data_IF_168251523356
#
_entry.id   IF_168251523356
#
_cell.length_a   1.000
_cell.length_b   1.000
_cell.length_c   1.000
_cell.angle_alpha   90.00
_cell.angle_beta   90.00
_cell.angle_gamma   90.00
#
_symmetry.space_group_name_H-M   'P 1'
#
loop_
_entity.id
_entity.type
_entity.pdbx_description
1 polymer ?
#
# COMPACT_ATOMS: atom_id res chain seq x y z
N UNK A 1 -35.82 -2.19 41.25
CA UNK A 1 -34.96 -1.48 40.14
C UNK A 1 -33.50 -1.27 40.84
N UNK A 2 -32.84 -1.89 40.56
CA UNK A 2 -31.51 -1.56 41.32
C UNK A 2 -30.58 -0.23 40.47
N UNK A 3 -30.37 0.97 41.37
CA UNK A 3 -29.59 1.89 40.56
C UNK A 3 -28.94 1.87 40.36
N UNK A 4 -28.62 3.15 39.37
CA UNK A 4 -27.99 3.41 38.16
C UNK A 4 -26.31 3.66 39.00
N UNK A 5 -25.00 2.82 38.58
CA UNK A 5 -23.93 2.75 39.47
C UNK A 5 -23.12 4.09 38.91
N UNK A 6 -21.67 4.18 39.06
CA UNK A 6 -20.88 5.04 38.44
C UNK A 6 -20.35 4.62 37.16
N UNK A 7 -20.03 3.42 37.60
CA UNK A 7 -19.46 2.30 36.30
C UNK A 7 -20.29 2.19 35.38
N UNK A 8 -21.58 2.18 35.40
CA UNK A 8 -22.94 2.29 34.21
C UNK A 8 -22.70 3.40 33.84
N UNK A 9 -22.60 4.34 33.82
CA UNK A 9 -22.43 5.98 33.21
C UNK A 9 -20.96 5.95 32.82
N UNK A 10 -20.00 6.09 33.19
CA UNK A 10 -18.63 5.40 32.93
C UNK A 10 -18.35 4.36 31.81
N UNK A 11 -19.24 3.80 31.59
CA UNK A 11 -19.41 2.58 30.36
C UNK A 11 -20.05 3.25 28.90
N UNK A 12 -21.62 3.77 29.73
CA UNK A 12 -21.97 4.56 28.59
C UNK A 12 -21.12 5.96 27.85
N UNK A 13 -20.58 6.67 28.50
CA UNK A 13 -19.56 7.53 27.92
C UNK A 13 -18.44 7.13 26.83
N UNK A 14 -17.66 5.99 27.35
CA UNK A 14 -17.10 5.32 26.46
C UNK A 14 -17.69 4.29 25.21
N UNK A 15 -18.51 4.09 25.49
CA UNK A 15 -19.31 3.42 24.50
C UNK A 15 -19.98 4.40 23.53
N UNK A 16 -19.99 5.75 24.11
CA UNK A 16 -20.56 6.98 23.08
C UNK A 16 -19.52 7.62 22.42
N UNK A 17 -18.08 7.29 23.34
CA UNK A 17 -17.11 8.06 22.43
C UNK A 17 -16.18 7.68 21.55
N UNK A 18 -16.34 6.28 22.17
CA UNK A 18 -15.61 5.15 21.07
C UNK A 18 -16.26 4.53 20.18
N UNK A 19 -17.53 4.48 20.12
CA UNK A 19 -18.48 3.92 19.11
C UNK A 19 -19.04 5.43 18.39
N UNK A 20 -18.82 6.68 18.27
CA UNK A 20 -19.27 7.59 17.74
C UNK A 20 -17.92 7.86 16.84
N UNK A 21 -16.90 7.87 17.44
CA UNK A 21 -15.42 7.82 16.36
C UNK A 21 -15.56 6.49 15.46
N UNK A 22 -15.23 5.44 15.63
CA UNK A 22 -15.76 4.18 14.80
C UNK A 22 -17.16 4.49 13.98
N UNK A 23 -18.13 4.88 14.32
CA UNK A 23 -18.78 5.06 13.21
C UNK A 23 -18.47 6.09 11.60
N UNK A 24 -17.76 7.29 12.72
CA UNK A 24 -17.12 8.31 11.88
C UNK A 24 -16.12 7.53 10.87
N UNK A 25 -15.23 7.22 10.94
CA UNK A 25 -14.21 6.06 10.41
C UNK A 25 -14.89 5.29 9.49
N UNK A 26 -16.31 4.85 9.84
CA UNK A 26 -16.92 3.63 8.87
C UNK A 26 -17.75 4.47 8.45
N UNK A 27 -17.67 5.67 8.56
CA UNK A 27 -18.57 6.30 7.44
C UNK A 27 -17.85 6.96 6.40
N UNK A 28 -16.39 7.09 6.83
CA UNK A 28 -15.40 7.60 6.02
C UNK A 28 -14.90 6.65 4.60
N UNK A 29 -14.95 5.61 5.22
CA UNK A 29 -14.58 4.33 4.53
C UNK A 29 -15.97 3.87 3.78
N UNK A 30 -16.82 4.07 3.65
CA UNK A 30 -18.01 3.31 3.14
C UNK A 30 -18.98 4.77 2.20
N UNK A 31 -18.80 5.88 2.78
CA UNK A 31 -19.48 6.44 1.98
C UNK A 31 -18.83 7.77 1.68
N UNK A 32 -17.83 8.11 2.16
CA UNK A 32 -17.02 8.96 1.96
C UNK A 32 -16.84 10.40 2.74
N UNK A 33 -17.89 10.47 3.58
CA UNK A 33 -18.42 11.60 4.56
C UNK A 33 -16.84 11.96 5.13
N UNK A 34 -17.37 13.20 5.55
CA UNK A 34 -15.95 13.66 6.78
C UNK A 34 -14.43 14.04 5.96
N UNK A 35 -14.39 14.09 5.04
CA UNK A 35 -12.99 14.26 3.73
C UNK A 35 -12.41 12.66 3.27
N UNK A 36 -13.43 11.81 3.95
CA UNK A 36 -13.32 10.25 3.66
C UNK A 36 -13.11 9.21 2.07
N UNK A 37 -12.25 8.52 1.38
CA UNK A 37 -12.01 8.33 0.50
C UNK A 37 -13.00 7.11 -0.93
N UNK A 38 -14.27 7.07 0.45
CA UNK A 38 -15.50 5.73 0.02
C UNK A 38 -14.86 4.65 -0.10
N UNK A 39 -16.03 3.74 -0.57
CA UNK A 39 -15.25 2.08 -0.37
C UNK A 39 -14.08 1.57 -2.01
N UNK A 40 -14.37 2.60 -2.56
CA UNK A 40 -13.19 2.69 -4.22
C UNK A 40 -11.89 2.71 -3.71
N UNK A 41 -11.82 4.73 -2.91
CA UNK A 41 -10.32 4.94 -2.27
C UNK A 41 -9.96 4.20 -1.14
N UNK A 42 -10.58 3.68 -0.53
CA UNK A 42 -10.27 2.81 0.79
C UNK A 42 -9.77 1.65 -0.17
N UNK A 43 -10.54 1.06 -0.66
CA UNK A 43 -10.16 -0.37 -1.55
C UNK A 43 -8.52 -0.23 -2.22
N UNK A 44 -8.55 0.84 -2.64
CA UNK A 44 -6.95 0.71 -3.03
C UNK A 44 -5.84 1.33 -2.30
N UNK A 45 -6.44 2.04 -1.28
CA UNK A 45 -5.63 1.99 0.19
C UNK A 45 -5.35 0.72 0.66
N UNK A 46 -6.19 -0.22 0.88
CA UNK A 46 -6.16 -1.97 1.40
C UNK A 46 -5.24 -2.68 0.80
N UNK A 47 -5.39 -2.50 -0.53
CA UNK A 47 -4.56 -3.24 -1.48
C UNK A 47 -3.29 -2.85 -1.40
N UNK A 48 -3.36 -1.54 -1.30
CA UNK A 48 -1.43 -1.29 -1.51
C UNK A 48 -0.43 -1.83 0.08
N UNK A 49 -1.90 -1.68 1.37
CA UNK A 49 -1.34 -2.46 2.47
C UNK A 49 -1.59 -3.99 2.04
N UNK A 50 -1.77 -4.37 1.42
CA UNK A 50 -1.92 -6.10 1.47
C UNK A 50 -2.96 -6.61 1.99
N UNK A 51 -3.92 -6.08 1.88
CA UNK A 51 -5.39 -6.74 2.10
C UNK A 51 -6.49 -6.64 0.95
N UNK A 52 -6.24 -8.14 0.25
CA UNK A 52 -6.75 -8.13 -1.08
C UNK A 52 -7.53 -9.48 -0.72
N UNK A 53 -8.54 -9.02 -1.71
CA UNK A 53 -9.08 -7.87 -2.55
C UNK A 53 -9.11 -6.50 -0.92
N UNK A 54 -8.99 -5.58 -2.23
CA UNK A 54 -9.17 -4.31 -1.34
C UNK A 54 -10.52 -3.69 -1.22
N UNK A 55 -11.44 -3.71 -2.37
CA UNK A 55 -12.70 -3.55 -2.28
C UNK A 55 -13.54 -3.99 -1.09
N UNK A 56 -13.47 -5.64 -1.48
CA UNK A 56 -14.14 -5.81 -0.14
C UNK A 56 -13.49 -5.99 1.51
N UNK A 57 -12.30 -5.72 1.49
CA UNK A 57 -11.31 -5.33 2.75
C UNK A 57 -12.37 -3.75 2.76
N UNK A 58 -12.25 -3.13 2.60
CA UNK A 58 -12.78 -1.92 2.76
C UNK A 58 -14.54 -1.90 3.24
N UNK A 59 -15.17 -2.77 2.20
CA UNK A 59 -16.42 -2.66 2.91
C UNK A 59 -16.83 -3.56 4.09
N UNK A 60 -16.01 -4.65 4.45
CA UNK A 60 -16.33 -5.35 5.28
C UNK A 60 -15.47 -4.25 6.58
N UNK A 61 -14.17 -3.64 7.03
CA UNK A 61 -13.91 -2.66 7.44
C UNK A 61 -15.10 -1.48 7.80
N UNK A 62 -15.46 -0.82 6.86
CA UNK A 62 -16.09 -0.08 7.09
C UNK A 62 -17.33 -0.30 7.58
N UNK A 63 -18.10 -1.59 7.61
CA UNK A 63 -19.26 -1.80 7.72
C UNK A 63 -18.94 -2.19 9.46
N UNK A 64 -18.24 -2.85 9.99
CA UNK A 64 -18.01 -3.31 11.28
C UNK A 64 -17.31 -1.85 12.52
N UNK A 65 -17.20 -1.22 11.58
CA UNK A 65 -17.04 0.33 11.97
C UNK A 65 -17.83 0.98 12.32
N UNK A 66 -18.79 0.89 11.50
CA UNK A 66 -20.34 1.71 11.33
C UNK A 66 -20.99 1.14 12.31
N UNK A 67 -21.51 -0.18 12.30
CA UNK A 67 -22.95 -0.56 12.66
C UNK A 67 -21.78 -0.78 13.80
N UNK A 68 -20.78 -1.39 13.84
CA UNK A 68 -19.88 -1.93 15.41
C UNK A 68 -20.10 -0.63 16.49
N UNK A 69 -19.61 0.81 15.47
CA UNK A 69 -19.97 1.70 16.42
C UNK A 69 -21.43 2.47 16.99
N UNK A 70 -22.03 1.88 15.88
CA UNK A 70 -23.96 2.34 16.58
C UNK A 70 -24.27 1.18 17.70
N UNK A 71 -23.98 0.15 17.33
CA UNK A 71 -24.17 -1.02 18.22
C UNK A 71 -23.34 -0.71 19.30
N UNK A 72 -21.94 -0.13 19.33
CA UNK A 72 -21.71 0.26 21.04
C UNK A 72 -22.56 1.54 21.55
N UNK A 73 -22.60 2.45 20.93
CA UNK A 73 -23.42 3.53 21.47
C UNK A 73 -24.71 3.20 21.65
N UNK A 74 -25.53 2.18 21.18
CA UNK A 74 -26.58 1.61 21.69
C UNK A 74 -26.30 0.89 22.96
N UNK A 75 -25.44 0.41 22.94
CA UNK A 75 -24.77 -1.00 23.91
C UNK A 75 -25.42 -2.53 23.15
N UNK A 76 -26.04 -2.74 22.60
CA UNK A 76 -26.32 -3.73 21.51
C UNK A 76 -25.10 -4.97 21.14
N UNK A 77 -26.02 -6.28 22.04
CA UNK A 77 -24.24 -7.41 21.53
C UNK A 77 -23.00 -6.82 21.71
N UNK A 78 -22.80 -5.97 22.96
CA UNK A 78 -21.52 -5.15 23.89
C UNK A 78 -20.48 -6.47 24.08
N UNK A 79 -20.48 -7.60 24.21
CA UNK A 79 -19.16 -8.45 24.24
C UNK A 79 -18.67 -8.66 23.28
N UNK A 80 -20.12 -8.94 21.83
CA UNK A 80 -19.29 -9.11 20.59
C UNK A 80 -18.92 -7.69 19.51
N UNK A 81 -19.52 -6.72 19.77
CA UNK A 81 -19.38 -5.78 19.17
C UNK A 81 -17.79 -5.37 19.72
N UNK A 82 -17.95 -5.10 20.65
CA UNK A 82 -16.35 -4.49 21.30
C UNK A 82 -15.09 -5.84 20.87
N UNK A 83 -15.56 -6.69 20.93
CA UNK A 83 -14.59 -7.79 20.61
C UNK A 83 -14.21 -7.19 18.81
N UNK A 84 -15.24 -7.60 18.37
CA UNK A 84 -15.03 -7.52 16.41
C UNK A 84 -14.41 -5.58 16.57
N UNK A 85 -14.84 -5.13 16.79
CA UNK A 85 -14.25 -3.73 16.61
C UNK A 85 -12.99 -3.43 17.12
N UNK A 86 -12.78 -4.30 18.03
CA UNK A 86 -11.37 -4.55 18.45
C UNK A 86 -10.38 -4.86 17.91
N UNK A 87 -10.96 -6.17 17.15
CA UNK A 87 -10.18 -7.19 16.02
C UNK A 87 -9.65 -6.24 14.92
N UNK A 88 -10.92 -5.12 14.91
CA UNK A 88 -10.52 -4.61 13.13
C UNK A 88 -9.85 -3.67 13.65
N UNK A 89 -9.39 -2.97 14.68
CA UNK A 89 -8.40 -1.99 15.15
C UNK A 89 -6.82 -2.35 15.16
N UNK A 90 -7.41 -3.76 16.23
CA UNK A 90 -5.78 -4.66 16.18
C UNK A 90 -5.21 -4.75 14.56
N UNK A 91 -6.21 -5.23 13.07
CA UNK A 91 -5.59 -5.37 12.09
C UNK A 91 -4.75 -3.70 11.56
N UNK A 92 -5.64 -2.93 11.63
CA UNK A 92 -5.38 -1.58 11.26
C UNK A 92 -3.98 -0.82 12.32
N UNK A 93 -4.18 -1.17 13.28
CA UNK A 93 -2.95 -1.10 13.67
C UNK A 93 -1.46 -1.78 13.33
N UNK A 94 -1.62 -3.58 13.06
CA UNK A 94 -0.07 -3.80 12.10
C UNK A 94 -0.22 -2.85 11.12
N UNK A 95 -1.15 -2.45 9.80
CA UNK A 95 -0.88 -2.07 8.81
C UNK A 95 -0.23 -0.22 8.96
N UNK A 96 -0.32 0.40 10.02
CA UNK A 96 0.20 1.19 10.22
C UNK A 96 1.91 1.36 11.24
N UNK A 97 1.66 -0.11 11.80
CA UNK A 97 3.12 -0.45 12.03
C UNK A 97 4.41 -0.05 11.98
N UNK A 98 4.42 0.35 10.30
CA UNK A 98 6.18 0.32 9.67
C UNK A 98 6.30 1.47 10.20
N UNK A 99 5.08 2.97 10.33
CA UNK A 99 5.05 4.11 10.54
C UNK A 99 5.63 4.60 11.92
N UNK A 100 5.42 3.74 13.45
CA UNK A 100 5.81 3.74 14.07
C UNK A 100 4.77 3.93 15.09
N UNK A 101 5.13 4.34 16.38
CA UNK A 101 3.59 4.80 17.63
C UNK A 101 3.01 5.97 16.85
N UNK A 102 3.34 7.11 16.67
CA UNK A 102 2.19 8.30 16.84
C UNK A 102 1.57 8.64 15.38
N UNK A 103 0.43 9.07 15.69
CA UNK A 103 -0.35 9.43 14.60
C UNK A 103 0.04 10.45 13.97
N UNK A 104 0.55 11.61 14.14
CA UNK A 104 1.36 12.49 13.71
C UNK A 104 2.20 11.84 12.40
N UNK A 105 2.73 10.84 12.15
CA UNK A 105 3.89 9.83 11.05
C UNK A 105 2.63 8.93 10.81
N UNK A 106 1.26 9.44 11.08
CA UNK A 106 0.29 7.95 10.81
C UNK A 106 0.47 6.21 11.14
N UNK A 107 0.98 6.72 12.52
CA UNK A 107 1.13 5.67 13.22
C UNK A 107 0.06 4.88 13.60
N UNK A 108 0.08 4.08 14.84
CA UNK A 108 -0.70 2.91 15.25
C UNK A 108 -1.07 3.47 16.48
N UNK A 109 -0.95 4.32 16.96
CA UNK A 109 -1.32 5.21 18.23
C UNK A 109 -2.77 4.97 18.36
N UNK A 110 -3.15 5.61 16.87
CA UNK A 110 -4.85 5.44 17.54
C UNK A 110 -5.64 4.46 17.37
N UNK A 111 -5.67 3.47 16.29
CA UNK A 111 -6.00 2.18 16.54
C UNK A 111 -5.91 1.72 17.65
N UNK A 112 -4.67 1.47 18.01
CA UNK A 112 -4.27 1.00 19.30
C UNK A 112 -5.05 1.01 20.85
N UNK A 113 -5.46 3.13 20.55
CA UNK A 113 -6.49 3.00 21.66
C UNK A 113 -7.48 2.87 21.47
N UNK A 114 -7.80 3.10 20.07
CA UNK A 114 -9.87 2.28 20.42
C UNK A 114 -9.93 0.83 20.63
N UNK A 115 -8.99 -0.08 19.98
CA UNK A 115 -9.03 -1.19 20.31
C UNK A 115 -8.51 -1.39 21.56
N UNK A 116 -8.16 -0.96 22.53
CA UNK A 116 -7.97 -1.15 23.51
C UNK A 116 -9.03 -0.78 24.60
N UNK A 117 -9.84 0.58 24.16
CA UNK A 117 -10.88 0.81 24.23
C UNK A 117 -12.27 -0.19 24.33
N UNK A 118 -12.43 -0.53 23.16
CA UNK A 118 -13.57 -1.67 22.14
C UNK A 118 -13.03 -3.01 23.06
N UNK A 119 -11.70 -3.77 23.83
CA UNK A 119 -11.75 -4.65 23.99
C UNK A 119 -12.20 -4.43 25.46
N UNK A 120 -11.43 -3.29 26.15
CA UNK A 120 -12.23 -3.40 27.49
C UNK A 120 -13.84 -3.20 27.52
N UNK A 121 -14.75 -2.53 26.83
CA UNK A 121 -16.13 -2.80 26.78
C UNK A 121 -16.61 -3.98 26.39
N UNK A 122 -15.56 -5.09 25.77
CA UNK A 122 -16.39 -6.33 25.62
C UNK A 122 -15.80 -6.92 26.72
N UNK A 123 -14.88 -6.71 27.56
CA UNK A 123 -14.72 -7.77 29.02
C UNK A 123 -15.93 -6.82 29.66
N UNK A 124 -16.26 -5.41 30.04
CA UNK A 124 -16.37 -4.71 30.76
C UNK A 124 -18.37 -5.20 30.84
N UNK A 125 -18.40 -5.14 29.65
CA UNK A 125 -20.29 -5.65 28.99
C UNK A 125 -20.53 -4.12 29.04
N UNK A 126 -21.86 -4.22 28.97
CA UNK A 126 -23.05 -2.99 28.29
C UNK A 126 -23.28 -1.80 29.60
N UNK A 127 -23.36 -2.30 30.80
CA UNK A 127 -23.97 -1.38 31.75
C UNK A 127 -25.75 -1.62 32.07
N UNK A 128 -26.27 -1.33 32.60
CA UNK A 128 -27.25 -0.72 32.95
C UNK A 128 -28.33 -0.16 32.00
N UNK A 129 -27.63 1.10 31.78
CA UNK A 129 -27.84 1.77 30.25
C UNK A 129 -27.43 1.63 28.78
N UNK A 130 -27.94 0.55 28.50
CA UNK A 130 -28.05 0.13 27.38
C UNK A 130 -29.14 -1.05 26.33
N UNK A 131 -29.01 -1.72 25.56
CA UNK A 131 -30.27 -2.32 24.69
C UNK A 131 -29.91 -3.57 25.27
N UNK A 132 -29.22 -4.31 25.73
CA UNK A 132 -28.82 -5.52 26.34
C UNK A 132 -29.38 -5.90 27.37
N UNK A 133 -28.97 -4.38 28.58
CA UNK A 133 -30.01 -4.59 29.78
C UNK A 133 -31.35 -4.56 29.23
N UNK A 134 -32.11 -3.45 28.54
CA UNK A 134 -33.54 -3.49 28.26
C UNK A 134 -33.96 -5.53 27.43
N UNK A 135 -33.17 -6.08 26.78
CA UNK A 135 -33.51 -7.40 26.33
C UNK A 135 -32.64 -8.14 27.62
N UNK A 136 -32.84 -8.06 28.52
CA UNK A 136 -32.12 -8.86 29.61
C UNK A 136 -31.32 -9.49 29.51
N UNK A 137 -30.11 -9.03 28.91
CA UNK A 137 -28.89 -9.58 28.52
C UNK A 137 -28.76 -10.98 27.20
N UNK A 138 -29.49 -11.07 26.62
CA UNK A 138 -30.04 -12.02 26.03
C UNK A 138 -28.49 -12.63 24.63
N UNK A 139 -28.38 -11.37 23.82
CA UNK A 139 -27.03 -11.04 23.26
C UNK A 139 -25.76 -10.73 24.01
N UNK A 140 -25.72 -10.44 25.45
CA UNK A 140 -24.56 -10.40 25.93
C UNK A 140 -24.15 -11.25 26.95
N UNK A 141 -24.80 -12.76 26.81
CA UNK A 141 -24.80 -14.27 27.70
C UNK A 141 -23.27 -14.18 27.37
N UNK A 142 -22.68 -15.45 28.53
CA UNK A 142 -21.59 -15.97 29.02
C UNK A 142 -20.76 -16.60 27.67
N UNK A 143 -21.83 -17.41 27.32
CA UNK A 143 -21.54 -18.32 26.05
C UNK A 143 -21.59 -17.35 24.59
N UNK A 144 -22.65 -16.27 24.39
CA UNK A 144 -22.29 -15.31 23.14
C UNK A 144 -20.97 -14.22 22.97
N UNK A 145 -20.47 -14.52 24.50
CA UNK A 145 -19.70 -13.37 24.78
C UNK A 145 -18.12 -14.37 24.44
N UNK A 146 -18.00 -15.46 24.95
CA UNK A 146 -16.88 -16.63 24.60
C UNK A 146 -17.00 -16.75 23.01
N UNK A 147 -18.03 -17.58 22.43
CA UNK A 147 -18.10 -17.83 20.97
C UNK A 147 -17.12 -17.01 20.37
N UNK A 148 -18.15 -15.08 20.59
CA UNK A 148 -17.90 -14.32 19.70
C UNK A 148 -16.14 -13.55 19.85
N UNK A 149 -15.60 -13.72 21.28
CA UNK A 149 -14.25 -13.66 21.51
C UNK A 149 -13.30 -14.65 20.46
N UNK A 150 -13.59 -15.94 20.61
CA UNK A 150 -13.12 -16.95 19.59
C UNK A 150 -13.35 -16.87 18.30
N UNK A 151 -14.00 -16.67 17.86
CA UNK A 151 -14.84 -16.22 16.09
C UNK A 151 -14.13 -14.97 15.80
N UNK A 152 -14.22 -14.01 16.51
CA UNK A 152 -13.19 -12.73 15.65
C UNK A 152 -11.65 -13.39 16.36
N UNK A 153 -10.86 -13.59 17.53
CA UNK A 153 -9.72 -14.32 17.23
C UNK A 153 -9.12 -14.75 15.79
N UNK A 154 -10.24 -15.91 15.82
CA UNK A 154 -9.77 -16.94 14.66
C UNK A 154 -9.90 -15.95 13.58
N UNK A 155 -10.94 -15.36 13.28
CA UNK A 155 -11.16 -14.32 11.72
C UNK A 155 -9.57 -13.64 11.59
N UNK A 156 -9.34 -12.57 13.08
CA UNK A 156 -7.92 -11.99 12.82
C UNK A 156 -7.08 -12.42 12.72
N UNK A 157 -6.78 -13.61 12.65
CA UNK A 157 -5.60 -13.94 12.53
C UNK A 157 -5.55 -14.90 10.91
N UNK A 158 -6.92 -15.14 10.57
CA UNK A 158 -7.09 -15.48 8.95
C UNK A 158 -6.69 -14.26 8.29
N UNK A 159 -6.85 -13.21 8.43
CA UNK A 159 -7.20 -11.81 7.87
C UNK A 159 -5.80 -12.02 7.79
N UNK A 160 -4.83 -11.76 9.35
CA UNK A 160 -3.32 -11.13 9.34
C UNK A 160 -2.58 -12.00 8.50
N UNK A 161 -3.18 -13.46 8.21
CA UNK A 161 -2.33 -14.72 7.59
C UNK A 161 -2.63 -13.95 6.28
N UNK A 162 -3.65 -14.06 5.73
CA UNK A 162 -3.95 -13.75 3.89
C UNK A 162 -3.09 -12.19 3.91
N UNK A 163 -3.10 -11.35 4.57
CA UNK A 163 -1.86 -10.19 4.32
C UNK A 163 -0.79 -10.50 4.39
N UNK A 164 -0.48 -11.69 5.20
CA UNK A 164 1.12 -11.69 4.94
C UNK A 164 1.21 -12.63 3.96
N UNK A 165 0.70 -13.34 3.53
CA UNK A 165 0.93 -13.92 2.35
C UNK A 165 0.84 -13.45 0.75
N UNK A 166 -0.22 -12.22 0.84
CA UNK A 166 -0.60 -10.95 -0.34
C UNK A 166 1.38 -10.35 -0.54
N UNK A 167 1.79 -9.91 0.83
CA UNK A 167 2.77 -8.62 0.45
C UNK A 167 3.88 -9.75 0.28
N UNK A 168 3.80 -10.73 0.63
CA UNK A 168 4.88 -11.98 -0.13
C UNK A 168 5.24 -12.24 -1.10
N UNK A 169 3.95 -12.60 -1.50
CA UNK A 169 3.59 -12.87 -3.39
C UNK A 169 4.06 -11.47 -4.07
N UNK A 170 3.79 -10.17 -3.52
CA UNK A 170 4.35 -9.25 -3.94
C UNK A 170 5.74 -8.90 -4.23
N UNK A 171 6.83 -9.02 -2.70
CA UNK A 171 7.31 -8.90 -2.61
C UNK A 171 8.44 -10.28 -3.81
N UNK A 172 8.06 -11.62 -3.85
CA UNK A 172 8.91 -11.70 -4.77
C UNK A 172 8.38 -11.70 -6.71
N UNK A 173 7.28 -11.44 -6.83
CA UNK A 173 7.05 -10.75 -8.00
C UNK A 173 7.93 -9.30 -8.47
N UNK A 174 7.76 -8.60 -7.26
CA UNK A 174 8.92 -6.99 -7.34
C UNK A 174 10.17 -7.59 -7.94
N UNK A 175 10.68 -8.51 -6.74
CA UNK A 175 12.15 -8.96 -7.16
C UNK A 175 12.37 -10.10 -8.31
N UNK A 176 11.70 -10.72 -8.94
CA UNK A 176 11.48 -11.95 -10.35
C UNK A 176 11.60 -10.17 -11.11
N UNK A 177 10.47 -9.33 -11.13
CA UNK A 177 10.29 -8.26 -12.15
C UNK A 177 12.04 -7.14 -12.29
N UNK A 178 12.69 -6.75 -11.80
CA UNK A 178 13.70 -6.60 -11.03
C UNK A 178 15.05 -7.57 -11.54
N UNK A 179 14.84 -8.66 -11.47
CA UNK A 179 15.72 -9.77 -12.27
C UNK A 179 15.74 -10.13 -13.40
N UNK A 180 14.70 -9.60 -14.23
CA UNK A 180 14.54 -9.47 -15.60
C UNK A 180 14.59 -8.42 -16.18
N UNK A 181 14.66 -7.21 -15.49
CA UNK A 181 15.03 -5.87 -15.98
C UNK A 181 16.41 -6.12 -16.12
N UNK A 182 17.42 -6.40 -14.76
CA UNK A 182 18.89 -6.45 -14.77
C UNK A 182 19.32 -7.48 -15.92
N UNK A 183 18.72 -8.43 -16.30
CA UNK A 183 18.88 -9.81 -17.34
C UNK A 183 19.11 -8.97 -18.66
N UNK A 184 17.96 -8.04 -19.25
CA UNK A 184 17.87 -7.66 -20.14
C UNK A 184 18.88 -6.30 -20.47
N UNK A 185 19.26 -5.60 -19.33
CA UNK A 185 19.74 -4.63 -19.60
C UNK A 185 21.47 -5.43 -19.69
N UNK A 186 21.87 -6.32 -19.30
CA UNK A 186 22.99 -7.11 -19.01
C UNK A 186 23.29 -7.47 -20.63
N UNK A 187 21.79 -8.10 -21.49
CA UNK A 187 21.89 -8.55 -22.64
C UNK A 187 22.36 -7.36 -23.51
N UNK A 188 21.40 -6.18 -23.39
CA UNK A 188 21.36 -5.31 -24.25
C UNK A 188 23.04 -4.46 -24.17
N UNK A 189 23.49 -4.63 -23.05
CA UNK A 189 25.24 -4.22 -22.92
C UNK A 189 26.09 -4.72 -23.52
N UNK A 190 26.03 -5.98 -23.44
CA UNK A 190 26.70 -7.37 -24.45
C UNK A 190 26.58 -7.11 -25.85
N UNK A 191 24.70 -7.00 -26.82
CA UNK A 191 24.51 -6.53 -28.10
C UNK A 191 24.97 -5.52 -28.26
N UNK A 192 25.57 -4.50 -27.59
CA UNK A 192 26.30 -3.43 -28.21
C UNK A 192 27.39 -3.36 -27.94
N UNK A 193 28.71 -4.14 -27.05
CA UNK A 193 29.64 -4.15 -26.76
C UNK A 193 30.17 -5.31 -28.41
N UNK A 194 29.37 -6.03 -28.59
CA UNK A 194 29.62 -6.97 -29.69
C UNK A 194 29.63 -6.06 -30.75
N UNK A 195 28.34 -5.54 -31.01
CA UNK A 195 28.21 -4.50 -32.67
C UNK A 195 29.37 -3.58 -32.37
N UNK A 196 29.88 -2.96 -31.49
CA UNK A 196 31.04 -1.81 -31.35
C UNK A 196 32.25 -2.79 -31.92
N UNK A 197 32.81 -3.96 -31.25
CA UNK A 197 33.75 -4.68 -31.51
C UNK A 197 33.66 -5.27 -32.90
N UNK A 198 33.05 -5.51 -33.56
CA UNK A 198 32.56 -5.60 -35.02
C UNK A 198 32.65 -4.76 -36.32
N UNK A 199 32.35 -3.60 -35.75
CA UNK A 199 32.63 -2.08 -36.38
C UNK A 199 34.13 -2.11 -36.33
N UNK A 200 34.71 -1.78 -35.05
CA UNK A 200 35.92 -1.90 -35.25
C UNK A 200 37.04 -2.80 -35.77
N UNK A 201 36.54 -4.52 -36.01
CA UNK A 201 37.15 -5.04 -36.72
C UNK A 201 36.86 -5.27 -38.18
N UNK A 202 36.04 -3.91 -39.00
CA UNK A 202 35.69 -3.62 -40.22
C UNK A 202 36.64 -2.79 -40.20
N UNK A 203 36.67 -1.39 -39.68
CA UNK A 203 37.33 -0.26 -39.73
C UNK A 203 38.66 -0.73 -39.81
N UNK A 204 39.23 -1.89 -39.55
CA UNK A 204 40.95 -2.32 -39.11
C UNK A 204 41.00 -2.90 -40.61
N UNK A 205 39.82 -3.96 -41.16
CA UNK A 205 40.57 -4.71 -42.25
C UNK A 205 40.33 -3.51 -43.72
N UNK A 206 39.57 -2.80 -43.44
CA UNK A 206 39.08 -1.64 -44.49
C UNK A 206 40.40 -0.91 -44.87
N UNK A 207 41.52 -0.49 -43.23
CA UNK A 207 42.65 -0.06 -43.52
C UNK A 207 43.81 -0.57 -43.44
N UNK A 208 43.63 -2.33 -43.54
CA UNK A 208 44.82 -3.18 -43.74
C UNK A 208 44.48 -3.49 -45.54
N UNK A 209 43.62 -2.74 -46.22
CA UNK A 209 43.15 -3.20 -47.62
C UNK A 209 43.23 -1.74 -48.28
N UNK A 210 43.51 -0.88 -47.57
CA UNK A 210 43.79 0.51 -48.01
C UNK A 210 45.57 0.56 -48.19
N UNK A 211 45.93 0.08 -47.21
CA UNK A 211 47.42 -0.13 -47.41
C UNK A 211 48.28 -0.77 -48.03
N UNK A 212 47.23 -2.42 -48.44
CA UNK A 212 48.20 -2.91 -49.42
C UNK A 212 48.21 -2.50 -50.83
N UNK A 213 46.59 -2.06 -51.28
CA UNK A 213 46.76 -1.10 -52.35
C UNK A 213 47.40 0.09 -52.91
N UNK A 214 47.85 0.74 -51.85
CA UNK A 214 49.04 1.84 -51.82
C UNK A 214 50.82 1.39 -51.69
N UNK A 215 50.66 0.02 -51.62
CA UNK A 215 51.86 -0.34 -51.98
C UNK A 215 52.54 -1.03 -53.60
N UNK A 216 50.98 -1.16 -54.14
CA UNK A 216 51.15 -2.26 -55.55
C UNK A 216 50.94 -0.75 -56.66
N UNK A 217 51.33 0.46 -56.45
CA UNK A 217 51.11 1.35 -57.50
C UNK A 217 52.16 2.74 -57.63
N UNK A 218 53.05 2.10 -58.13
CA UNK A 218 53.75 3.50 -58.78
C UNK A 218 54.28 3.15 -60.01
N UNK A 219 54.46 3.81 -60.87
CA UNK A 219 55.23 3.84 -62.40
C UNK A 219 54.68 6.07 -62.59
N UNK A 220 55.69 6.24 -62.24
CA UNK A 220 55.69 7.78 -62.68
C UNK A 220 55.40 8.47 -63.73
N UNK A 221 54.77 9.31 -64.24
CA UNK A 221 54.60 10.52 -64.88
C UNK A 221 54.68 11.94 -64.70
N UNK A 222 55.56 12.44 -65.14
CA UNK A 222 55.82 14.10 -65.16
C UNK A 222 54.98 15.00 -65.21
N UNK A 223 55.34 16.21 -64.53
CA UNK A 223 54.73 17.51 -64.12
C UNK A 223 54.15 17.94 -65.58
N UNK A 224 53.49 19.40 -66.19
CA UNK A 224 54.33 20.82 -66.15
C UNK A 224 52.60 21.43 -64.88
N UNK A 225 53.41 22.50 -64.63
CA UNK A 225 53.15 23.16 -64.12
C UNK A 225 51.76 24.53 -64.94
N UNK A 226 51.15 24.76 -63.97
CA UNK A 226 50.22 26.49 -64.39
C UNK A 226 49.14 26.96 -63.57
N UNK A 227 48.91 27.92 -63.13
CA UNK A 227 48.63 29.14 -62.27
C UNK A 227 46.94 29.05 -61.71
N UNK A 228 47.39 29.83 -60.70
CA UNK A 228 46.07 30.70 -60.03
C UNK A 228 44.66 30.58 -60.11
N UNK A 229 44.44 30.81 -58.55
CA UNK A 229 42.49 30.83 -59.20
C UNK A 229 42.06 31.39 -57.42
N UNK A 230 42.11 32.63 -56.99
CA UNK A 230 41.54 32.65 -55.20
C UNK A 230 40.10 32.42 -55.75
N UNK A 231 39.51 31.91 -55.15
CA UNK A 231 38.02 32.47 -54.41
C UNK A 231 38.07 32.20 -53.44
N UNK A 232 37.31 32.69 -52.12
CA UNK A 232 37.00 33.01 -51.16
C UNK A 232 35.51 32.47 -50.88
N UNK A 233 34.72 31.88 -50.22
CA UNK A 233 33.42 32.33 -49.94
C UNK A 233 32.60 31.68 -48.48
N UNK A 234 33.00 33.06 -47.95
CA UNK A 234 32.09 33.47 -46.76
C UNK A 234 30.81 31.86 -45.88
N UNK A 235 31.32 31.45 -45.15
CA UNK A 235 30.46 30.93 -44.09
C UNK A 235 29.12 32.14 -43.94
N UNK A 236 27.72 31.46 -43.68
CA UNK A 236 27.08 32.54 -43.03
C UNK A 236 26.17 31.68 -41.19
N UNK A 237 26.13 32.74 -40.43
CA UNK A 237 26.16 32.69 -39.16
C UNK A 237 24.46 31.57 -38.70
N UNK A 238 24.94 31.38 -37.23
CA UNK A 238 23.72 30.61 -36.49
C UNK A 238 22.38 31.68 -35.95
N UNK A 239 21.41 30.86 -36.10
CA UNK A 239 19.72 31.55 -35.88
C UNK A 239 19.41 30.29 -34.47
N UNK A 240 19.64 31.63 -33.59
CA UNK A 240 18.62 31.53 -32.50
C UNK A 240 17.48 31.62 -32.04
N UNK A 241 16.44 30.68 -31.77
CA UNK A 241 15.07 30.85 -31.15
C UNK A 241 14.97 29.26 -30.20
#
# INVERSE_FOLDING_TARGET
>A
MAAVSRSDIARLVLRAGVGGILAAHGAQKLFGWFGGHGVTGTGKAMEAMGFKPGKPSALAAGIIETAGGAMLILGLATPATGAATASTMAVAATAHGPKGLFASNGGYEYPAVLGLCSAALAIAGPGKISLDHALNYRLSNKPAAILSLVATAATTVMVLRRRQSALAATAEAEAAAAAAEASATKAETAATSADRSAVEAAASATEATTTATATAGSPGITTPSTANGKASTQLPPAAKS
#
